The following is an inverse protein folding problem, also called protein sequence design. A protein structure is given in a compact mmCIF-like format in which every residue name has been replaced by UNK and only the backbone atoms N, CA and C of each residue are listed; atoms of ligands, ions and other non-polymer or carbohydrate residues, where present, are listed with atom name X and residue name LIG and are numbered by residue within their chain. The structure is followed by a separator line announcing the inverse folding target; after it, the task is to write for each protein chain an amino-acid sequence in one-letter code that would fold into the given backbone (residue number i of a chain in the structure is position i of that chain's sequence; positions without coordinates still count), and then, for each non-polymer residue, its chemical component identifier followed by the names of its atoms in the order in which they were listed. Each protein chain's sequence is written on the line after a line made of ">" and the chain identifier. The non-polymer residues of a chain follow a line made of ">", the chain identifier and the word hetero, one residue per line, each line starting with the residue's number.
data_IF_447463134750
#
_entry.id   IF_447463134750
#
_cell.length_a   1.000
_cell.length_b   1.000
_cell.length_c   1.000
_cell.angle_alpha   90.00
_cell.angle_beta   90.00
_cell.angle_gamma   90.00
#
_symmetry.space_group_name_H-M   'P 1'
#
loop_
_entity.id
_entity.type
_entity.pdbx_description
1 polymer ?
#
# COMPACT_ATOMS: atom_id res chain seq x y z
N UNK A 1 -4.33 -13.89 -32.51
CA UNK A 1 -4.00 -13.34 -31.40
C UNK A 1 -4.96 -12.55 -30.55
N UNK A 2 -4.97 -12.63 -28.83
CA UNK A 2 -6.41 -12.23 -27.98
C UNK A 2 -6.30 -11.43 -27.77
N UNK A 3 -7.02 -10.10 -27.72
CA UNK A 3 -7.16 -8.66 -26.99
C UNK A 3 -7.77 -8.76 -26.05
N UNK A 4 -7.07 -8.43 -24.77
CA UNK A 4 -7.88 -8.49 -23.71
C UNK A 4 -7.77 -7.04 -23.03
N UNK A 5 -9.39 -6.17 -23.50
CA UNK A 5 -9.73 -4.77 -23.27
C UNK A 5 -9.92 -4.10 -22.08
N UNK A 6 -9.42 -3.87 -21.25
CA UNK A 6 -9.97 -3.22 -20.09
C UNK A 6 -10.68 -2.03 -20.33
N UNK A 7 -11.20 -1.39 -19.52
CA UNK A 7 -12.10 -0.25 -19.68
C UNK A 7 -12.20 0.74 -17.69
N UNK A 8 -10.79 1.43 -17.57
CA UNK A 8 -10.78 1.12 -16.00
C UNK A 8 -12.39 1.88 -15.66
N UNK A 9 -12.58 2.82 -16.22
CA UNK A 9 -13.63 4.06 -15.69
C UNK A 9 -14.84 3.28 -15.27
N UNK A 10 -15.26 2.43 -16.25
CA UNK A 10 -16.85 1.65 -15.76
C UNK A 10 -16.20 0.26 -14.97
N UNK A 11 -14.93 -0.46 -14.93
CA UNK A 11 -14.18 -1.77 -14.80
C UNK A 11 -14.58 -2.82 -14.75
N UNK A 12 -15.28 -2.75 -16.38
CA UNK A 12 -15.13 -3.81 -17.38
C UNK A 12 -14.15 -4.30 -17.99
N UNK A 13 -14.08 -5.69 -18.48
CA UNK A 13 -13.19 -6.00 -19.43
C UNK A 13 -13.98 -7.38 -20.25
N UNK A 14 -12.91 -7.34 -21.36
CA UNK A 14 -13.43 -7.95 -22.69
C UNK A 14 -12.44 -9.00 -23.45
N UNK A 15 -12.40 -10.08 -23.73
CA UNK A 15 -11.63 -10.66 -24.54
C UNK A 15 -12.11 -10.68 -25.93
N UNK A 16 -11.59 -10.24 -26.53
CA UNK A 16 -11.23 -10.35 -28.30
C UNK A 16 -10.58 -11.10 -29.08
N UNK A 17 -11.00 -12.01 -29.75
CA UNK A 17 -10.50 -12.85 -30.73
C UNK A 17 -10.06 -11.85 -32.44
N UNK A 18 -8.31 -11.60 -32.79
CA UNK A 18 -8.27 -11.16 -33.50
C UNK A 18 -7.02 -12.15 -34.57
N UNK A 19 -7.58 -12.43 -35.59
CA UNK A 19 -6.75 -13.67 -36.54
C UNK A 19 -5.94 -13.01 -37.69
N UNK A 20 -6.54 -11.66 -38.04
CA UNK A 20 -6.15 -10.53 -39.50
C UNK A 20 -4.75 -9.87 -38.94
N UNK A 21 -3.57 -10.30 -39.25
CA UNK A 21 -2.27 -9.58 -38.95
C UNK A 21 -1.94 -7.97 -39.09
N UNK A 22 -2.79 -7.93 -40.19
CA UNK A 22 -3.14 -6.46 -40.64
C UNK A 22 -3.39 -5.39 -39.05
N UNK A 23 -4.34 -6.02 -38.90
CA UNK A 23 -5.42 -5.12 -37.58
C UNK A 23 -4.65 -5.26 -36.32
N UNK A 24 -3.48 -5.99 -36.18
CA UNK A 24 -2.58 -6.18 -35.14
C UNK A 24 -1.17 -5.33 -35.52
N UNK A 25 -1.06 -5.22 -36.67
CA UNK A 25 0.35 -4.43 -37.21
C UNK A 25 0.71 -3.20 -36.47
N UNK A 26 -0.56 -2.52 -36.01
CA UNK A 26 -0.37 -1.34 -35.64
C UNK A 26 0.44 -0.94 -34.04
N UNK A 27 -0.10 -2.77 -33.29
CA UNK A 27 0.59 -2.48 -31.95
C UNK A 27 2.02 -3.90 -31.97
N UNK A 28 2.56 -3.88 -33.23
CA UNK A 28 3.91 -4.37 -33.34
C UNK A 28 4.90 -3.41 -33.00
N UNK A 29 5.91 -4.23 -32.48
CA UNK A 29 7.48 -3.08 -31.78
C UNK A 29 6.77 -2.00 -31.06
N UNK A 30 5.64 -1.50 -30.58
CA UNK A 30 5.36 -0.63 -29.59
C UNK A 30 5.92 -1.27 -28.33
N UNK A 31 5.91 -0.72 -27.38
CA UNK A 31 6.88 -0.79 -25.85
C UNK A 31 5.64 -1.14 -25.37
N UNK A 32 5.11 -1.75 -23.90
CA UNK A 32 4.49 -1.46 -22.84
C UNK A 32 4.48 0.56 -22.23
N UNK A 33 3.40 0.90 -22.33
CA UNK A 33 2.69 2.11 -21.52
C UNK A 33 2.62 2.70 -22.90
N UNK A 34 2.99 2.69 -24.64
CA UNK A 34 2.49 3.12 -25.54
C UNK A 34 1.40 3.30 -26.03
N UNK A 35 0.40 4.57 -26.18
CA UNK A 35 -0.40 4.86 -26.60
C UNK A 35 -0.93 3.82 -28.01
N UNK A 36 -1.51 3.66 -28.67
CA UNK A 36 -2.07 3.41 -29.95
C UNK A 36 -3.31 3.68 -30.05
N UNK A 37 -3.63 4.00 -31.30
CA UNK A 37 -4.96 4.30 -31.99
C UNK A 37 -5.98 3.33 -31.89
N UNK A 38 -6.60 3.15 -31.60
CA UNK A 38 -7.88 1.84 -32.07
C UNK A 38 -8.66 1.78 -33.44
N UNK A 39 -8.19 2.56 -34.02
CA UNK A 39 -8.86 2.99 -35.63
C UNK A 39 -8.56 1.90 -36.40
N UNK A 40 -7.02 1.52 -36.83
CA UNK A 40 -6.53 0.19 -37.43
C UNK A 40 -6.93 -1.07 -37.04
N UNK A 41 -7.53 -0.97 -35.84
CA UNK A 41 -8.00 -2.51 -35.17
C UNK A 41 -9.46 -3.11 -36.12
N UNK A 42 -10.51 -1.73 -36.02
CA UNK A 42 -11.59 -2.41 -36.41
C UNK A 42 -12.54 -0.60 -36.24
N UNK A 43 -13.36 -0.94 -36.95
CA UNK A 43 -14.34 0.03 -37.36
C UNK A 43 -15.42 0.32 -35.60
N UNK A 44 -15.51 -0.75 -34.86
CA UNK A 44 -15.99 -0.73 -33.63
C UNK A 44 -14.74 0.01 -32.78
N UNK A 45 -13.62 0.41 -33.08
CA UNK A 45 -12.70 1.12 -32.07
C UNK A 45 -12.29 2.39 -32.51
N UNK A 46 -13.30 2.42 -33.86
CA UNK A 46 -12.84 4.21 -34.03
C UNK A 46 -12.77 5.38 -32.93
N UNK A 47 -11.68 6.54 -33.06
CA UNK A 47 -11.77 7.17 -31.82
C UNK A 47 -11.07 7.20 -30.66
N UNK A 48 -11.05 5.40 -30.29
CA UNK A 48 -10.33 4.70 -29.02
C UNK A 48 -9.08 4.90 -29.30
N UNK A 49 -8.50 5.18 -28.00
CA UNK A 49 -6.66 5.10 -28.04
C UNK A 49 -6.74 4.32 -26.70
N UNK A 50 -5.99 3.04 -26.83
CA UNK A 50 -5.74 2.10 -26.15
C UNK A 50 -4.38 2.39 -25.74
N UNK A 51 -4.07 1.57 -24.69
CA UNK A 51 -2.44 1.84 -23.67
C UNK A 51 -2.20 0.30 -23.88
N UNK A 52 -1.08 -0.03 -24.36
CA UNK A 52 0.03 -1.57 -23.85
C UNK A 52 -0.30 -1.33 -22.46
N UNK A 53 -0.79 -2.54 -21.86
CA UNK A 53 -0.76 -2.28 -20.37
C UNK A 53 0.70 -3.76 -19.70
N UNK A 54 0.51 -5.09 -21.11
CA UNK A 54 1.26 -5.90 -20.81
C UNK A 54 0.73 -7.14 -21.67
N UNK A 55 0.81 -8.21 -21.56
CA UNK A 55 0.53 -9.70 -22.49
C UNK A 55 1.52 -10.72 -21.63
N UNK A 56 1.16 -11.64 -22.47
CA UNK A 56 1.27 -13.20 -21.91
C UNK A 56 1.89 -13.86 -23.79
N UNK A 57 3.26 -14.43 -23.51
CA UNK A 57 3.71 -15.48 -24.72
C UNK A 57 2.80 -16.51 -24.76
N UNK A 58 2.85 -17.17 -26.03
CA UNK A 58 2.37 -18.36 -26.36
C UNK A 58 2.35 -19.48 -25.61
N UNK A 59 3.61 -19.07 -24.69
CA UNK A 59 4.02 -20.38 -23.23
C UNK A 59 3.63 -19.91 -22.14
N UNK A 60 3.15 -18.70 -22.01
CA UNK A 60 2.64 -17.56 -21.21
C UNK A 60 3.46 -17.51 -20.21
N UNK A 61 4.61 -17.26 -20.31
CA UNK A 61 5.58 -15.59 -19.84
C UNK A 61 4.62 -14.68 -20.02
N UNK A 62 4.77 -13.90 -18.91
CA UNK A 62 4.23 -12.70 -18.58
C UNK A 62 5.28 -11.38 -19.34
N UNK A 63 4.92 -10.41 -19.84
CA UNK A 63 5.51 -9.61 -20.33
C UNK A 63 6.24 -9.02 -19.08
N UNK A 64 7.31 -7.40 -18.67
CA UNK A 64 8.54 -6.82 -17.90
C UNK A 64 8.31 -6.13 -18.99
N UNK A 65 8.03 -5.00 -17.68
CA UNK A 65 8.26 -2.99 -18.31
C UNK A 65 9.95 -3.04 -18.03
N UNK A 66 10.90 -2.16 -18.89
CA UNK A 66 11.59 -1.97 -18.89
C UNK A 66 13.06 -3.36 -19.52
N UNK A 67 12.47 -4.27 -20.06
CA UNK A 67 13.39 -5.30 -20.60
C UNK A 67 13.11 -4.80 -22.05
N UNK A 68 13.85 -4.62 -22.88
CA UNK A 68 13.72 -3.63 -23.97
C UNK A 68 14.28 -4.17 -25.33
N UNK A 69 13.38 -5.70 -24.83
CA UNK A 69 13.78 -6.87 -25.52
C UNK A 69 12.30 -7.39 -26.22
N UNK A 70 12.36 -8.44 -27.76
CA UNK A 70 11.13 -8.50 -28.54
C UNK A 70 11.30 -10.32 -28.26
N UNK A 71 11.86 -10.86 -27.89
CA UNK A 71 11.62 -12.22 -27.00
C UNK A 71 12.00 -12.47 -25.30
N UNK A 72 12.23 -13.53 -24.98
CA UNK A 72 12.57 -13.56 -23.63
C UNK A 72 13.84 -13.87 -23.06
N UNK A 73 13.77 -13.37 -21.55
CA UNK A 73 15.39 -12.76 -21.55
C UNK A 73 14.81 -13.79 -19.81
N UNK A 74 16.06 -14.21 -19.17
CA UNK A 74 16.39 -14.88 -18.03
C UNK A 74 16.98 -13.80 -17.00
N UNK A 75 15.92 -13.12 -15.91
CA UNK A 75 16.26 -12.19 -14.98
C UNK A 75 16.33 -12.98 -13.82
N UNK A 76 17.06 -12.18 -12.90
CA UNK A 76 17.02 -12.33 -11.19
C UNK A 76 16.19 -11.70 -10.70
N UNK A 77 15.04 -11.89 -9.90
CA UNK A 77 13.84 -11.12 -10.18
C UNK A 77 13.87 -11.68 -7.97
N UNK A 78 13.13 -10.23 -7.34
CA UNK A 78 13.23 -10.59 -5.95
C UNK A 78 11.88 -9.92 -5.64
N UNK A 79 11.69 -9.70 -4.07
CA UNK A 79 10.37 -9.37 -3.58
C UNK A 79 10.12 -7.56 -4.30
N UNK A 80 9.06 -7.52 -4.77
CA UNK A 80 8.57 -6.05 -4.89
C UNK A 80 8.65 -6.24 -6.36
N UNK A 81 9.53 -6.97 -7.30
CA UNK A 81 9.39 -7.40 -8.98
C UNK A 81 8.27 -7.82 -9.37
N UNK A 82 8.00 -7.22 -10.84
CA UNK A 82 6.64 -8.12 -11.42
C UNK A 82 7.07 -9.72 -11.88
N UNK A 83 6.32 -9.89 -11.74
CA UNK A 83 6.19 -11.73 -12.51
C UNK A 83 6.74 -12.35 -11.46
N UNK A 84 7.37 -12.25 -10.30
CA UNK A 84 7.77 -13.27 -9.03
C UNK A 84 7.32 -12.83 -8.15
N UNK A 85 6.80 -13.97 -7.07
CA UNK A 85 6.15 -13.72 -6.02
C UNK A 85 7.40 -14.69 -4.89
N UNK A 86 7.76 -13.97 -3.92
CA UNK A 86 8.95 -14.57 -3.51
C UNK A 86 8.55 -15.56 -2.18
N UNK A 87 8.40 -16.66 -1.70
CA UNK A 87 8.20 -17.32 -1.10
C UNK A 87 8.83 -17.35 0.47
N UNK A 88 9.96 -16.62 0.15
CA UNK A 88 10.36 -16.58 1.95
C UNK A 88 11.31 -15.34 1.65
N UNK A 89 11.62 -14.56 3.17
CA UNK A 89 11.82 -13.31 2.68
C UNK A 89 12.95 -13.12 2.28
N UNK A 90 13.70 -12.37 1.85
CA UNK A 90 15.20 -12.46 0.85
C UNK A 90 15.18 -13.47 -0.13
N UNK A 91 14.44 -14.50 -0.40
CA UNK A 91 14.62 -15.00 -1.61
C UNK A 91 14.68 -14.43 -2.99
N UNK A 92 15.51 -14.53 -3.77
CA UNK A 92 15.58 -14.42 -5.36
C UNK A 92 15.71 -15.66 -5.89
N UNK A 93 14.77 -15.33 -7.16
CA UNK A 93 14.80 -16.52 -8.06
C UNK A 93 14.73 -15.93 -9.54
N UNK A 94 16.00 -16.47 -10.31
CA UNK A 94 16.39 -16.10 -11.43
C UNK A 94 15.24 -16.84 -12.64
N UNK A 95 14.40 -16.48 -13.55
CA UNK A 95 13.25 -16.89 -14.21
C UNK A 95 13.30 -16.02 -15.67
N UNK A 96 12.56 -16.68 -16.88
CA UNK A 96 12.24 -16.47 -17.84
C UNK A 96 11.66 -15.28 -17.71
N UNK A 97 11.52 -14.26 -18.43
CA UNK A 97 10.09 -13.15 -18.39
C UNK A 97 10.18 -12.83 -20.43
N UNK A 98 9.46 -12.45 -20.71
CA UNK A 98 8.92 -11.75 -21.69
C UNK A 98 9.27 -10.34 -22.09
N UNK A 99 10.13 -9.63 -22.77
CA UNK A 99 10.41 -8.20 -22.80
C UNK A 99 8.74 -7.49 -23.38
N UNK A 100 9.53 -6.19 -22.92
CA UNK A 100 8.17 -5.46 -23.17
C UNK A 100 7.83 -4.90 -24.67
N UNK A 101 8.46 -5.21 -25.05
CA UNK A 101 8.94 -4.85 -26.76
C UNK A 101 7.41 -5.72 -27.43
N UNK A 102 6.40 -5.60 -27.97
CA UNK A 102 5.13 -6.48 -28.88
C UNK A 102 5.73 -7.07 -29.56
N UNK A 103 5.28 -8.37 -30.07
CA UNK A 103 5.69 -9.39 -30.80
C UNK A 103 4.38 -10.57 -31.35
N UNK A 104 4.55 -11.05 -33.06
CA UNK A 104 3.56 -11.91 -32.59
C UNK A 104 3.73 -13.20 -32.87
N UNK A 105 4.86 -13.03 -31.53
CA UNK A 105 4.63 -14.40 -30.36
C UNK A 105 4.00 -14.50 -29.41
N UNK A 106 3.34 -13.37 -28.93
CA UNK A 106 2.18 -13.25 -27.81
C UNK A 106 0.57 -14.16 -28.07
N UNK A 107 0.47 -14.60 -27.19
CA UNK A 107 -0.84 -15.33 -27.16
C UNK A 107 -2.05 -14.31 -26.80
N UNK A 108 -1.91 -13.19 -25.83
CA UNK A 108 -2.56 -12.51 -25.47
C UNK A 108 -2.08 -11.20 -25.24
N UNK A 109 -2.56 -10.17 -25.55
CA UNK A 109 -2.20 -8.95 -25.90
C UNK A 109 -3.12 -7.86 -24.67
N UNK A 110 -2.74 -7.18 -23.77
CA UNK A 110 -3.67 -6.97 -22.59
C UNK A 110 -4.09 -4.94 -22.85
N UNK A 111 -4.82 -4.60 -23.16
CA UNK A 111 -5.06 -3.30 -23.19
C UNK A 111 -6.34 -2.40 -22.45
N UNK A 112 -5.36 -1.36 -22.21
CA UNK A 112 -6.40 -0.32 -21.35
C UNK A 112 -6.96 0.81 -22.25
N UNK A 113 -8.70 1.31 -22.10
CA UNK A 113 -9.02 2.20 -22.49
C UNK A 113 -8.15 3.27 -22.00
N UNK A 114 -7.74 4.34 -22.63
CA UNK A 114 -7.66 6.17 -22.04
C UNK A 114 -8.66 7.01 -22.53
N UNK A 115 -8.76 6.95 -23.82
CA UNK A 115 -9.83 8.00 -24.05
C UNK A 115 -10.98 7.08 -25.37
N UNK A 116 -11.62 7.10 -24.54
CA UNK A 116 -13.49 6.67 -25.10
C UNK A 116 -13.84 6.80 -26.71
N UNK A 117 -13.78 6.40 -27.48
CA UNK A 117 -14.37 6.51 -29.27
C UNK A 117 -15.43 6.88 -29.28
N UNK A 118 -16.05 6.70 -30.33
CA UNK A 118 -17.05 7.75 -31.11
C UNK A 118 -18.11 6.90 -30.61
N UNK A 119 -18.61 5.08 -30.63
CA UNK A 119 -19.46 4.35 -30.74
C UNK A 119 -18.94 3.27 -29.39
N UNK A 120 -20.13 3.25 -28.82
CA UNK A 120 -19.94 2.43 -27.89
C UNK A 120 -19.75 0.42 -28.09
N UNK A 121 -18.79 0.01 -26.82
CA UNK A 121 -18.15 -1.23 -27.63
C UNK A 121 -19.48 -2.89 -26.59
N UNK A 122 -20.12 -3.15 -27.11
CA UNK A 122 -20.71 -3.76 -26.50
C UNK A 122 -20.19 -4.85 -25.25
N UNK A 123 -20.42 -4.85 -23.96
CA UNK A 123 -20.11 -5.37 -22.80
C UNK A 123 -18.98 -5.12 -22.31
N UNK A 124 -17.99 -4.02 -23.17
CA UNK A 124 -16.91 -3.43 -22.51
C UNK A 124 -17.32 -2.18 -21.90
N UNK A 125 -18.09 -0.49 -22.52
CA UNK A 125 -18.11 0.95 -22.49
C UNK A 125 -19.78 0.73 -22.04
N UNK A 126 -20.50 -0.23 -22.73
CA UNK A 126 -22.38 -0.17 -22.01
C UNK A 126 -21.98 -0.57 -20.79
N UNK A 127 -21.80 -1.59 -19.70
CA UNK A 127 -21.79 -2.12 -19.00
C UNK A 127 -21.24 -1.16 -17.83
N UNK A 128 -21.36 -0.71 -16.77
CA UNK A 128 -21.09 -0.33 -15.55
C UNK A 128 -20.98 -1.05 -14.55
N UNK A 129 -19.62 -1.64 -13.89
CA UNK A 129 -19.56 -2.43 -12.72
C UNK A 129 -19.06 -1.67 -11.52
N UNK A 130 -20.35 -1.04 -10.60
CA UNK A 130 -19.95 -0.15 -9.27
C UNK A 130 -18.61 -0.88 -8.39
N UNK A 131 -17.99 0.25 -8.26
CA UNK A 131 -16.96 -0.22 -7.03
C UNK A 131 -17.93 -1.26 -5.93
N UNK A 132 -17.47 -2.55 -5.64
CA UNK A 132 -18.01 -2.94 -4.25
C UNK A 132 -17.61 -2.84 -3.02
N UNK A 133 -15.90 -1.88 -2.90
CA UNK A 133 -15.56 -1.72 -1.41
C UNK A 133 -15.89 0.17 -1.32
N UNK A 134 -16.18 0.64 -0.02
CA UNK A 134 -15.99 2.02 -0.11
C UNK A 134 -14.74 2.25 0.80
N UNK A 135 -14.39 3.37 1.31
CA UNK A 135 -13.13 3.87 1.88
C UNK A 135 -13.12 3.52 3.08
N UNK A 136 -12.09 2.70 3.93
CA UNK A 136 -12.65 2.48 5.49
C UNK A 136 -11.71 3.28 6.37
N UNK A 137 -10.51 4.49 5.87
CA UNK A 137 -10.05 5.15 6.47
C UNK A 137 -11.00 6.51 6.71
N UNK A 138 -10.75 7.32 8.05
CA UNK A 138 -11.70 8.15 8.38
C UNK A 138 -11.26 9.36 7.48
N UNK A 139 -10.00 9.80 7.13
CA UNK A 139 -9.67 10.69 6.14
C UNK A 139 -9.88 10.40 5.06
N UNK A 140 -10.15 9.06 4.72
CA UNK A 140 -10.48 8.92 3.10
C UNK A 140 -12.08 8.73 2.69
N UNK A 141 -12.98 8.48 3.70
CA UNK A 141 -14.36 8.73 4.07
C UNK A 141 -14.78 10.26 3.58
N UNK A 142 -13.89 11.21 4.70
CA UNK A 142 -14.15 12.49 4.36
C UNK A 142 -13.90 12.86 3.09
N UNK A 143 -12.60 12.66 2.89
CA UNK A 143 -12.04 13.34 1.33
C UNK A 143 -13.63 12.74 0.16
N UNK A 144 -14.08 11.64 0.77
CA UNK A 144 -15.21 11.34 -0.62
C UNK A 144 -16.44 12.22 -0.72
N UNK A 145 -16.71 12.16 0.91
CA UNK A 145 -17.70 12.56 0.85
C UNK A 145 -17.70 13.93 0.84
N UNK A 146 -16.61 14.82 0.61
CA UNK A 146 -16.31 15.95 0.79
C UNK A 146 -16.53 16.47 2.43
N UNK A 147 -16.30 15.83 3.62
CA UNK A 147 -16.72 16.39 4.82
C UNK A 147 -15.62 17.21 5.04
N UNK A 148 -16.31 18.01 6.49
CA UNK A 148 -15.56 19.04 6.87
C UNK A 148 -14.23 17.75 8.34
N UNK A 149 -13.48 18.54 9.41
CA UNK A 149 -13.33 18.04 10.52
C UNK A 149 -14.11 17.75 11.33
N UNK A 150 -15.32 18.29 11.67
CA UNK A 150 -16.32 18.59 12.58
C UNK A 150 -17.16 17.67 12.40
N UNK A 151 -17.53 17.21 11.53
CA UNK A 151 -18.39 16.20 10.83
C UNK A 151 -17.86 14.78 10.86
N UNK A 152 -19.42 13.81 11.80
CA UNK A 152 -19.21 12.66 12.35
C UNK A 152 -19.11 11.21 11.15
N UNK A 153 -17.65 11.41 10.72
CA UNK A 153 -17.65 9.92 9.69
C UNK A 153 -18.03 8.71 9.91
N UNK A 154 -18.73 8.59 11.52
CA UNK A 154 -19.22 7.08 11.51
C UNK A 154 -20.85 6.77 10.71
N UNK A 155 -21.22 8.00 10.36
CA UNK A 155 -22.78 7.86 9.63
C UNK A 155 -22.52 7.90 8.44
N UNK A 156 -21.47 8.53 7.52
CA UNK A 156 -21.32 8.48 6.18
C UNK A 156 -20.52 6.99 5.69
N UNK A 157 -20.26 5.91 6.71
CA UNK A 157 -19.82 4.65 6.53
C UNK A 157 -20.91 3.73 4.91
N UNK A 158 -20.60 3.86 3.84
CA UNK A 158 -21.20 2.81 2.91
C UNK A 158 -21.47 1.68 3.76
N UNK A 159 -22.52 0.53 3.84
CA UNK A 159 -22.79 -0.52 4.33
C UNK A 159 -22.95 -0.96 2.62
N UNK A 160 -23.35 -2.23 3.21
CA UNK A 160 -22.99 -3.12 2.09
C UNK A 160 -24.43 -3.99 2.57
N UNK A 161 -25.72 -4.45 1.85
CA UNK A 161 -26.71 -5.50 2.00
C UNK A 161 -26.03 -6.71 2.04
N UNK A 162 -26.17 -7.79 2.89
CA UNK A 162 -25.73 -8.91 2.65
C UNK A 162 -26.72 -10.11 2.32
N UNK A 163 -27.60 -10.41 1.28
CA UNK A 163 -28.23 -11.55 0.79
C UNK A 163 -27.26 -12.85 1.86
N UNK A 164 -27.65 -13.63 2.85
CA UNK A 164 -27.61 -14.45 3.27
C UNK A 164 -28.16 -15.71 1.90
N UNK A 165 -27.12 -16.97 1.52
CA UNK A 165 -27.15 -17.82 0.80
C UNK A 165 -28.43 -19.26 1.14
N UNK A 166 -28.92 -19.04 2.93
CA UNK A 166 -29.81 -20.02 3.16
C UNK A 166 -31.06 -19.71 3.15
N UNK A 167 -32.01 -20.56 2.21
CA UNK A 167 -32.88 -20.50 2.70
C UNK A 167 -33.88 -19.84 4.28
N UNK A 168 -34.79 -18.89 4.66
CA UNK A 168 -35.28 -17.85 5.52
C UNK A 168 -34.33 -17.47 5.86
N UNK A 169 -33.08 -16.68 5.85
CA UNK A 169 -32.24 -15.79 6.19
C UNK A 169 -32.37 -14.81 5.84
N UNK A 170 -32.64 -13.56 6.69
CA UNK A 170 -33.45 -12.09 6.65
C UNK A 170 -31.65 -11.62 6.08
N UNK A 171 -31.65 -10.53 4.94
CA UNK A 171 -31.22 -9.61 4.62
C UNK A 171 -30.09 -9.04 5.41
N UNK A 172 -29.18 -8.84 6.00
CA UNK A 172 -28.41 -7.91 6.74
C UNK A 172 -27.68 -7.10 5.91
N UNK A 173 -26.97 -5.53 7.16
CA UNK A 173 -25.82 -4.53 6.45
C UNK A 173 -24.65 -5.16 7.33
N UNK A 174 -23.63 -4.78 6.54
CA UNK A 174 -22.12 -4.88 7.09
C UNK A 174 -21.53 -3.65 6.65
N UNK A 175 -20.89 -3.25 7.79
CA UNK A 175 -19.94 -2.11 7.53
C UNK A 175 -18.49 -2.36 8.50
N UNK A 176 -17.64 -1.53 7.32
CA UNK A 176 -16.22 -1.96 7.98
C UNK A 176 -16.00 -0.95 9.00
N UNK A 177 -15.11 -1.79 10.03
CA UNK A 177 -14.46 -0.90 10.80
C UNK A 177 -13.91 0.19 10.89
N UNK A 178 -14.14 1.25 10.99
CA UNK A 178 -13.44 2.43 10.78
C UNK A 178 -12.11 2.82 11.41
N UNK A 179 -11.04 2.83 10.09
CA UNK A 179 -9.57 3.14 10.99
C UNK A 179 -9.17 4.46 11.10
N UNK A 180 -8.32 4.79 11.94
CA UNK A 180 -7.62 6.01 12.06
C UNK A 180 -8.72 6.72 12.95
N UNK A 181 -10.04 6.90 13.36
CA UNK A 181 -11.07 7.25 13.84
C UNK A 181 -10.58 7.82 15.04
N UNK A 182 -10.57 9.33 15.75
CA UNK A 182 -10.25 9.62 17.20
C UNK A 182 -11.50 9.01 17.98
N UNK A 183 -10.78 8.13 18.76
CA UNK A 183 -11.98 7.47 19.91
C UNK A 183 -11.46 7.78 21.15
N UNK A 184 -12.55 8.04 22.39
CA UNK A 184 -12.65 8.26 23.83
C UNK A 184 -11.10 7.54 24.26
N UNK A 185 -11.34 6.11 23.58
CA UNK A 185 -9.78 5.33 24.49
C UNK A 185 -8.45 5.52 23.57
N UNK A 186 -8.47 6.03 22.43
CA UNK A 186 -7.03 6.75 21.67
C UNK A 186 -6.91 7.68 22.65
N UNK A 187 -7.41 9.03 23.34
CA UNK A 187 -7.41 9.76 24.10
C UNK A 187 -7.08 9.62 25.30
N UNK A 188 -7.40 8.99 26.21
CA UNK A 188 -7.24 8.28 27.07
C UNK A 188 -5.98 7.53 26.97
N UNK A 189 -5.11 6.63 26.10
CA UNK A 189 -4.05 6.06 25.96
C UNK A 189 -3.53 7.02 25.74
N UNK A 190 -3.35 8.52 25.00
CA UNK A 190 -2.50 9.56 24.96
C UNK A 190 -2.37 10.41 26.02
N UNK A 191 -3.27 10.61 26.90
CA UNK A 191 -3.32 10.94 28.28
C UNK A 191 -2.88 10.19 29.31
N UNK A 192 -2.93 8.90 29.08
CA UNK A 192 -2.08 7.87 30.16
C UNK A 192 -0.43 8.11 29.97
N UNK A 193 -0.25 8.11 28.69
CA UNK A 193 1.48 7.91 28.38
C UNK A 193 2.04 9.93 28.62
N UNK A 194 1.11 10.62 28.64
CA UNK A 194 1.59 11.87 29.41
C UNK A 194 1.76 11.59 30.55
N UNK A 195 0.83 11.30 31.34
CA UNK A 195 1.03 11.08 32.91
C UNK A 195 2.51 10.17 33.29
N UNK A 196 2.64 8.92 32.72
CA UNK A 196 3.45 8.16 33.08
C UNK A 196 4.83 8.73 32.65
N UNK A 197 5.32 9.59 31.23
CA UNK A 197 6.23 10.47 31.62
C UNK A 197 6.69 11.42 32.81
N UNK A 198 5.20 11.84 32.90
CA UNK A 198 5.24 13.29 34.04
C UNK A 198 5.54 12.35 35.57
N UNK A 199 5.10 11.43 35.92
CA UNK A 199 5.31 10.11 36.83
C UNK A 199 7.30 9.48 36.43
N UNK A 200 7.49 9.23 35.28
CA UNK A 200 9.01 9.19 35.70
C UNK A 200 9.74 10.26 36.31
N UNK A 201 9.56 11.51 35.68
CA UNK A 201 10.14 12.72 35.80
C UNK A 201 10.15 13.65 37.44
N UNK A 202 8.93 12.87 38.13
CA UNK A 202 8.88 13.38 38.98
C UNK A 202 9.74 11.91 40.29
N UNK A 203 9.60 11.14 39.58
CA UNK A 203 10.84 10.07 40.27
C UNK A 203 11.64 9.90 40.34
N UNK A 204 12.31 10.57 38.85
CA UNK A 204 13.77 10.78 38.75
C UNK A 204 14.54 11.85 39.79
N UNK A 205 13.19 13.18 40.06
CA UNK A 205 13.27 13.79 40.43
C UNK A 205 13.86 13.75 42.31
N UNK A 206 12.86 12.82 42.75
CA UNK A 206 12.81 12.34 44.04
C UNK A 206 13.92 11.35 44.24
N UNK A 207 14.49 10.38 43.68
CA UNK A 207 15.13 9.78 43.67
C UNK A 207 16.97 10.84 43.73
N UNK A 208 17.02 11.77 42.84
CA UNK A 208 18.04 12.12 42.93
C UNK A 208 17.88 13.39 43.96
N UNK A 209 17.27 13.56 44.37
CA UNK A 209 16.87 14.44 45.84
C UNK A 209 17.33 13.75 46.97
N UNK A 210 17.01 12.48 47.23
CA UNK A 210 17.13 11.69 47.80
C UNK A 210 18.64 10.97 47.98
N UNK A 211 19.28 10.96 47.06
CA UNK A 211 20.57 10.28 46.78
C UNK A 211 21.34 11.81 47.19
N UNK A 212 21.06 13.02 47.16
CA UNK A 212 21.81 13.80 47.17
C UNK A 212 22.04 14.07 49.00
N UNK A 213 20.90 13.93 49.91
CA UNK A 213 20.46 14.13 51.33
C UNK A 213 21.83 12.84 51.79
N UNK A 214 21.55 11.47 50.76
CA UNK A 214 22.67 10.43 51.26
C UNK A 214 24.46 10.84 51.59
N UNK A 215 24.35 11.41 49.94
CA UNK A 215 26.05 11.82 49.87
C UNK A 215 26.29 12.79 50.43
N UNK A 216 25.10 14.09 51.49
CA UNK A 216 25.66 15.07 51.85
C UNK A 216 25.73 14.59 52.78
N UNK A 217 24.85 13.66 54.02
CA UNK A 217 25.83 12.92 55.48
C UNK A 217 26.89 12.49 55.04
N UNK A 218 26.93 11.53 54.12
CA UNK A 218 28.44 10.57 54.08
C UNK A 218 29.85 11.53 53.94
N UNK A 219 29.32 12.53 53.20
CA UNK A 219 30.29 13.84 52.96
C UNK A 219 30.67 14.08 54.44
N UNK A 220 29.35 14.31 55.01
CA UNK A 220 29.61 15.09 56.81
C UNK A 220 30.54 13.99 57.44
N UNK A 221 30.58 12.92 57.42
CA UNK A 221 30.57 11.71 58.48
C UNK A 221 32.44 11.57 57.76
N UNK A 222 32.79 11.85 56.90
CA UNK A 222 33.79 11.78 56.31
C UNK A 222 34.51 12.70 56.90
N UNK A 223 34.23 13.69 56.34
CA UNK A 223 34.57 15.09 57.02
C UNK A 223 35.26 15.33 58.65
N UNK A 224 33.97 14.66 59.27
CA UNK A 224 34.41 14.25 60.70
C UNK A 224 35.26 13.46 61.22
N UNK A 225 35.56 12.58 60.42
CA UNK A 225 36.21 11.15 60.87
C UNK A 225 37.81 11.62 60.85
N UNK A 226 38.05 12.54 59.36
CA UNK A 226 38.97 13.24 59.14
C UNK A 226 39.59 14.48 59.66
N UNK A 227 38.71 15.13 60.63
CA UNK A 227 38.96 16.03 61.19
C UNK A 227 38.93 15.45 63.00
N UNK A 228 38.75 14.35 63.04
CA UNK A 228 39.05 13.65 64.96
C UNK A 228 40.23 13.25 64.37
N UNK A 229 40.72 12.08 63.34
CA UNK A 229 41.99 11.60 62.91
C UNK A 229 43.32 12.58 63.04
N UNK A 230 42.82 13.72 62.34
CA UNK A 230 43.74 15.12 62.66
C UNK A 230 44.02 15.64 64.05
N UNK A 231 43.04 15.58 64.87
CA UNK A 231 42.97 16.01 66.26
C UNK A 231 44.04 14.85 66.99
N UNK A 232 43.67 13.66 66.67
CA UNK A 232 44.21 12.40 67.20
C UNK A 232 46.15 12.49 66.97
N UNK A 233 46.00 12.76 65.46
CA UNK A 233 47.77 12.87 64.99
C UNK A 233 48.76 14.04 66.03
N UNK A 234 47.27 15.25 66.00
CA UNK A 234 48.63 16.50 66.44
C UNK A 234 48.61 16.13 67.96
N UNK A 235 47.53 15.21 68.88
CA UNK A 235 47.70 15.14 70.43
C UNK A 235 48.85 14.28 70.53
N UNK A 236 49.18 13.06 69.50
CA UNK A 236 50.21 12.13 69.71
C UNK A 236 51.79 13.20 69.33
N UNK A 237 51.77 14.04 68.60
CA UNK A 237 53.32 14.71 68.59
C UNK A 237 53.56 15.75 69.36
N UNK A 238 52.40 16.06 70.84
CA UNK A 238 52.89 16.81 71.61
C UNK A 238 53.29 16.40 72.67
N UNK A 239 54.09 15.23 73.13
CA UNK A 239 54.97 14.80 73.64
C UNK A 239 56.37 14.81 73.83
#
# INVERSE_FOLDING_TARGET
>A
MKLNISYPANGSQKLIDIDDERKLAVFMEKRMGAEVAGDSVGDEFKGYIFRITGGNDKQGFPMKQGVMHPGRVRLLLSDGHSCYRPRRTGERKRKSVRGCIVGMDLSVLALSIVKQGDGDIPGLTDVVHPKRLGPKRATKIRKFFGLTKDDDVRKYVIRREVQPKGEGKKPYTKAPKIQRLVTPQRLQHKRHRAALKRRQAEKVKDEANEYAQILAKRVAEAKAHKADARKRRASSMRK
#
